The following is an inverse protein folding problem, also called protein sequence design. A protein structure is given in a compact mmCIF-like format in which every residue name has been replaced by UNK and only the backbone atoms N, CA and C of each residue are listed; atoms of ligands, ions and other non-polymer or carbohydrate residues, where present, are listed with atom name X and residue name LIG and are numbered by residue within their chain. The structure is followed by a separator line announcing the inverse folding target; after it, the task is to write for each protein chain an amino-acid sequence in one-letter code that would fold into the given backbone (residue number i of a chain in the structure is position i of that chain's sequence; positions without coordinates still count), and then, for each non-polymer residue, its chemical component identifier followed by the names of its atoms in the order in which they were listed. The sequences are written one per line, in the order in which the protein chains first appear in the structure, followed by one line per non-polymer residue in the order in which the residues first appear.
data_IF_844339333355
#
_entry.id   IF_844339333355
#
_cell.length_a   1.000
_cell.length_b   1.000
_cell.length_c   1.000
_cell.angle_alpha   90.00
_cell.angle_beta   90.00
_cell.angle_gamma   90.00
#
_symmetry.space_group_name_H-M   'P 1'
#
loop_
_entity.id
_entity.type
_entity.pdbx_description
1 polymer ?
#
# COMPACT_ATOMS: atom_id res chain seq x y z
N UNK A 1 26.39 -7.65 -4.57
CA UNK A 1 25.76 -6.84 -3.61
C UNK A 1 24.76 -6.32 -4.43
N UNK A 2 23.21 -6.35 -3.82
CA UNK A 2 22.04 -6.09 -4.77
C UNK A 2 21.96 -4.60 -4.62
N UNK A 3 21.48 -3.91 -5.98
CA UNK A 3 21.08 -2.95 -6.43
C UNK A 3 19.59 -2.78 -5.70
N UNK A 4 20.26 -1.43 -4.48
CA UNK A 4 18.74 -0.76 -4.36
C UNK A 4 18.11 -0.56 -5.08
N UNK A 5 16.34 -1.15 -5.65
CA UNK A 5 15.91 -0.46 -6.41
C UNK A 5 14.28 0.48 -6.04
N UNK A 6 13.85 0.90 -6.49
CA UNK A 6 12.70 1.71 -5.91
C UNK A 6 11.07 0.98 -6.96
N UNK A 7 10.18 0.66 -5.85
CA UNK A 7 8.60 0.37 -6.44
C UNK A 7 7.42 1.17 -6.08
N UNK A 8 7.28 1.80 -6.54
CA UNK A 8 6.15 2.77 -6.30
C UNK A 8 4.62 2.04 -6.66
N UNK A 9 3.50 2.43 -5.50
CA UNK A 9 2.37 1.55 -6.14
C UNK A 9 1.77 2.53 -5.92
N UNK A 10 0.75 2.38 -6.30
CA UNK A 10 -0.39 3.96 -6.64
C UNK A 10 -1.80 3.00 -7.06
N UNK A 11 -3.31 3.77 -6.30
CA UNK A 11 -4.27 2.70 -6.69
C UNK A 11 -5.30 3.67 -6.81
N UNK A 12 -5.50 3.77 -7.75
CA UNK A 12 -6.95 4.80 -8.08
C UNK A 12 -8.23 3.70 -8.39
N UNK A 13 -9.33 4.54 -7.50
CA UNK A 13 -10.70 3.41 -7.76
C UNK A 13 -11.51 4.41 -8.28
N UNK A 14 -12.08 3.64 -9.45
CA UNK A 14 -12.96 4.04 -10.80
C UNK A 14 -14.33 3.81 -10.68
N UNK A 15 -15.40 5.01 -11.29
CA UNK A 15 -16.63 4.35 -11.06
C UNK A 15 -16.98 3.40 -12.00
N UNK A 16 -16.10 4.06 -13.09
CA UNK A 16 -16.20 2.83 -14.87
C UNK A 16 -14.87 2.80 -14.96
N UNK A 17 -14.48 1.73 -14.89
CA UNK A 17 -13.36 1.63 -15.50
C UNK A 17 -12.66 1.64 -16.99
N UNK A 18 -13.54 1.56 -18.10
CA UNK A 18 -13.34 2.11 -19.66
C UNK A 18 -12.46 3.43 -19.38
N UNK A 19 -13.66 4.42 -18.83
CA UNK A 19 -13.18 5.86 -18.88
C UNK A 19 -11.75 6.58 -18.16
N UNK A 20 -11.90 5.26 -16.74
CA UNK A 20 -10.27 5.42 -16.04
C UNK A 20 -9.03 5.17 -17.23
N UNK A 21 -9.18 3.81 -17.54
CA UNK A 21 -8.43 3.73 -18.31
C UNK A 21 -8.04 4.72 -19.79
N UNK A 22 -8.81 5.51 -20.23
CA UNK A 22 -8.60 6.02 -21.48
C UNK A 22 -8.40 7.47 -20.86
N UNK A 23 -8.78 8.35 -19.69
CA UNK A 23 -8.12 8.74 -19.24
C UNK A 23 -6.37 8.90 -18.57
N UNK A 24 -5.93 7.50 -18.14
CA UNK A 24 -5.29 7.25 -17.77
C UNK A 24 -4.15 6.94 -18.63
N UNK A 25 -4.24 6.67 -19.94
CA UNK A 25 -3.87 6.25 -20.50
C UNK A 25 -3.63 7.62 -21.45
N UNK A 26 -4.20 8.56 -22.16
CA UNK A 26 -3.93 9.50 -22.57
C UNK A 26 -2.63 10.71 -21.66
N UNK A 27 -2.70 10.50 -20.07
CA UNK A 27 -2.19 10.85 -19.42
C UNK A 27 -0.64 10.27 -19.58
N UNK A 28 -0.77 8.83 -19.31
CA UNK A 28 0.87 8.29 -19.19
C UNK A 28 1.20 8.40 -20.82
N UNK A 29 0.48 8.52 -22.07
CA UNK A 29 0.92 9.03 -23.34
C UNK A 29 1.56 10.26 -23.32
N UNK A 30 0.96 11.47 -22.73
CA UNK A 30 1.09 12.93 -23.22
C UNK A 30 2.55 13.11 -22.52
N UNK A 31 3.20 12.26 -21.19
CA UNK A 31 4.13 12.57 -20.19
C UNK A 31 5.13 11.45 -21.35
N UNK A 32 4.93 10.64 -22.12
CA UNK A 32 6.22 9.93 -22.86
C UNK A 32 6.40 8.50 -22.23
N UNK A 33 5.49 8.19 -21.06
CA UNK A 33 5.96 7.13 -20.43
C UNK A 33 5.69 5.86 -20.79
N UNK A 34 6.80 5.03 -20.62
CA UNK A 34 6.54 3.76 -21.03
C UNK A 34 6.13 2.89 -20.40
N UNK A 35 4.82 1.85 -20.54
CA UNK A 35 3.85 1.25 -20.12
C UNK A 35 3.35 -0.46 -20.57
N UNK A 36 3.09 -1.62 -19.54
CA UNK A 36 2.79 -2.48 -20.26
C UNK A 36 1.25 -2.44 -19.37
N UNK A 37 0.17 -2.82 -20.05
CA UNK A 37 -1.01 -2.68 -19.17
C UNK A 37 -1.60 -4.19 -19.24
N UNK A 38 -2.37 -4.64 -17.98
CA UNK A 38 -2.90 -6.40 -17.31
C UNK A 38 -4.19 -5.60 -17.37
N UNK A 39 -5.07 -6.76 -17.50
CA UNK A 39 -6.63 -6.39 -17.19
C UNK A 39 -6.86 -7.82 -16.58
N UNK A 40 -7.32 -7.86 -15.60
CA UNK A 40 -7.90 -8.94 -14.63
C UNK A 40 -6.75 -10.32 -14.73
N UNK A 41 -4.81 -9.70 -14.56
CA UNK A 41 -4.26 -10.63 -14.20
C UNK A 41 -4.15 -11.19 -13.10
N UNK A 42 -4.09 -12.67 -12.89
CA UNK A 42 -3.30 -13.57 -11.95
C UNK A 42 -1.88 -12.80 -11.68
N UNK A 43 -1.51 -13.30 -9.96
CA UNK A 43 -0.26 -12.85 -9.33
C UNK A 43 0.47 -13.26 -10.49
N UNK A 44 1.05 -14.38 -10.90
CA UNK A 44 1.99 -14.61 -12.06
C UNK A 44 2.20 -13.83 -12.56
N UNK A 45 1.45 -13.44 -13.55
CA UNK A 45 1.51 -12.87 -14.81
C UNK A 45 2.15 -10.93 -14.52
N UNK A 46 1.57 -10.67 -13.09
CA UNK A 46 2.09 -9.32 -12.96
C UNK A 46 3.88 -9.54 -12.33
N UNK A 47 3.85 -10.77 -11.83
CA UNK A 47 5.06 -11.13 -11.52
C UNK A 47 6.25 -10.75 -12.69
N UNK A 48 5.86 -11.78 -13.26
CA UNK A 48 6.48 -12.41 -15.02
C UNK A 48 6.74 -11.11 -15.58
N UNK A 49 5.74 -10.00 -15.90
CA UNK A 49 6.00 -8.72 -16.34
C UNK A 49 6.94 -7.77 -15.69
N UNK A 50 6.77 -7.61 -14.44
CA UNK A 50 7.24 -6.90 -13.92
C UNK A 50 8.70 -6.97 -13.55
N UNK A 51 9.18 -8.27 -13.54
CA UNK A 51 10.36 -8.85 -13.35
C UNK A 51 11.73 -8.05 -14.39
N UNK A 52 11.29 -8.52 -15.26
CA UNK A 52 12.14 -7.59 -16.61
C UNK A 52 12.22 -5.97 -16.79
N UNK A 53 11.28 -5.25 -15.81
CA UNK A 53 11.56 -3.86 -15.60
C UNK A 53 12.19 -3.83 -14.19
N UNK A 54 11.95 -4.45 -12.94
CA UNK A 54 12.86 -4.14 -12.16
C UNK A 54 14.60 -4.97 -12.23
N UNK A 55 14.58 -5.74 -13.38
CA UNK A 55 16.12 -6.13 -13.65
C UNK A 55 16.76 -4.99 -14.40
N UNK A 56 16.32 -4.66 -14.94
CA UNK A 56 16.72 -3.28 -15.74
C UNK A 56 16.79 -1.95 -15.47
N UNK A 57 15.38 -1.67 -15.29
CA UNK A 57 15.24 -0.46 -14.27
C UNK A 57 15.89 0.08 -12.97
N UNK A 58 15.75 1.28 -12.67
CA UNK A 58 15.96 1.86 -11.41
C UNK A 58 14.54 1.80 -10.37
N UNK A 59 13.55 2.14 -11.11
CA UNK A 59 12.39 2.63 -10.90
C UNK A 59 11.57 1.73 -11.27
N UNK A 60 10.33 1.14 -10.32
CA UNK A 60 9.30 0.40 -11.33
C UNK A 60 7.95 1.09 -10.45
N UNK A 61 7.12 1.59 -11.53
CA UNK A 61 5.76 2.01 -11.30
C UNK A 61 4.72 1.11 -10.94
N UNK A 62 3.83 0.64 -10.15
CA UNK A 62 2.66 -0.41 -10.43
C UNK A 62 1.41 1.04 -9.95
N UNK A 63 0.73 0.87 -11.15
CA UNK A 63 -0.69 1.75 -10.94
C UNK A 63 -1.73 0.38 -11.00
N UNK A 64 -2.27 0.49 -10.54
CA UNK A 64 -3.57 -0.38 -10.05
C UNK A 64 -5.13 0.28 -10.13
N UNK A 65 -5.76 0.39 -11.36
CA UNK A 65 -6.84 1.03 -11.51
C UNK A 65 -8.24 -0.03 -11.44
N UNK A 66 -9.63 0.33 -10.78
CA UNK A 66 -9.94 -0.56 -10.05
C UNK A 66 -11.66 -0.03 -10.00
N UNK A 67 -12.45 -1.06 -10.72
CA UNK A 67 -13.92 -0.37 -10.08
C UNK A 67 -14.35 -2.07 -9.02
N UNK A 68 -15.62 -1.90 -8.83
CA UNK A 68 -16.05 -3.25 -8.02
C UNK A 68 -16.00 -4.32 -8.44
N UNK A 69 -15.86 -4.84 -9.75
CA UNK A 69 -15.54 -6.10 -10.47
C UNK A 69 -14.28 -6.34 -11.24
N UNK A 70 -13.81 -5.38 -11.72
CA UNK A 70 -12.69 -5.70 -12.02
C UNK A 70 -11.53 -4.59 -12.39
N UNK A 71 -10.47 -4.75 -12.40
CA UNK A 71 -8.80 -4.72 -12.56
C UNK A 71 -7.86 -4.34 -13.64
N UNK A 72 -7.51 -3.23 -13.60
CA UNK A 72 -6.40 -3.07 -14.61
C UNK A 72 -5.13 -2.56 -13.69
N UNK A 73 -3.98 -3.77 -14.43
CA UNK A 73 -2.44 -3.00 -13.73
C UNK A 73 -2.17 -2.46 -15.17
N UNK A 74 -1.26 -1.46 -14.76
CA UNK A 74 0.14 -0.85 -15.66
C UNK A 74 0.75 -0.80 -14.84
N UNK A 75 2.19 -1.63 -15.10
CA UNK A 75 3.41 -1.83 -14.82
C UNK A 75 4.38 -0.84 -15.58
N UNK A 76 5.15 0.85 -14.91
CA UNK A 76 5.68 1.37 -15.64
C UNK A 76 7.22 1.25 -15.58
N UNK A 77 7.85 1.08 -16.68
CA UNK A 77 9.10 1.81 -16.56
C UNK A 77 10.03 2.78 -16.30
N UNK A 78 10.49 2.87 -15.78
CA UNK A 78 10.94 4.61 -15.46
C UNK A 78 12.77 4.16 -14.92
N UNK A 79 13.42 5.12 -15.41
CA UNK A 79 14.78 6.00 -14.26
C UNK A 79 14.80 6.79 -13.46
N UNK A 80 13.48 7.32 -13.34
CA UNK A 80 13.66 8.39 -12.59
C UNK A 80 12.36 8.16 -11.30
N UNK A 81 11.85 8.97 -10.28
CA UNK A 81 10.76 8.73 -9.38
C UNK A 81 9.23 9.06 -10.03
N UNK A 82 8.32 8.52 -10.95
CA UNK A 82 7.05 8.85 -11.48
C UNK A 82 6.43 9.32 -10.16
N UNK A 83 5.85 11.01 -10.60
CA UNK A 83 5.00 11.22 -9.44
C UNK A 83 3.69 11.60 -10.05
N UNK A 84 2.76 10.81 -10.17
CA UNK A 84 1.23 10.80 -10.97
C UNK A 84 0.24 11.46 -9.75
N UNK A 85 0.69 12.68 -9.40
CA UNK A 85 -0.23 13.17 -8.44
C UNK A 85 -1.72 13.62 -9.41
N UNK A 86 -1.68 13.95 -10.12
CA UNK A 86 -2.15 14.33 -11.09
C UNK A 86 -3.40 13.25 -11.64
N UNK A 87 -3.62 12.16 -11.32
CA UNK A 87 -4.22 10.93 -11.87
C UNK A 87 -5.99 11.12 -11.05
N UNK A 88 -6.83 11.34 -11.85
CA UNK A 88 -8.27 11.89 -11.42
C UNK A 88 -8.65 10.18 -10.06
N UNK A 89 -8.55 9.97 -9.17
CA UNK A 89 -9.60 8.96 -8.33
C UNK A 89 -8.16 8.35 -7.42
N UNK A 90 -7.35 9.17 -7.62
CA UNK A 90 -5.85 8.30 -7.10
C UNK A 90 -6.35 8.49 -5.28
N UNK A 91 -6.68 7.10 -5.04
CA UNK A 91 -6.76 7.22 -3.22
C UNK A 91 -5.77 6.52 -2.42
N UNK A 92 -4.31 6.23 -2.91
CA UNK A 92 -3.28 6.42 -2.17
C UNK A 92 -2.14 6.20 -3.17
N UNK A 93 -0.63 6.21 -2.72
CA UNK A 93 0.34 6.05 -2.93
C UNK A 93 1.46 5.72 -2.04
N UNK A 94 1.96 4.54 -2.41
CA UNK A 94 3.23 3.72 -1.05
C UNK A 94 4.21 3.50 -2.18
N UNK A 95 5.89 4.01 -1.95
CA UNK A 95 6.72 3.52 -2.15
C UNK A 95 7.11 2.43 -0.97
N UNK A 96 8.21 1.86 -1.59
CA UNK A 96 9.16 0.57 -1.52
C UNK A 96 10.30 0.58 -1.97
N UNK A 97 11.03 0.28 -1.19
CA UNK A 97 12.14 0.13 -1.33
C UNK A 97 12.90 -1.86 -1.63
N UNK A 98 13.22 -1.87 -2.61
CA UNK A 98 13.30 -3.29 -3.02
C UNK A 98 14.36 -4.38 -2.92
N UNK A 99 15.49 -4.55 -2.39
CA UNK A 99 16.54 -5.34 -2.18
C UNK A 99 16.67 -6.65 -3.06
N UNK A 100 15.60 -7.84 -2.74
CA UNK A 100 15.76 -9.09 -3.14
C UNK A 100 14.78 -9.41 -4.62
N UNK A 101 14.63 -9.81 -4.76
CA UNK A 101 14.14 -10.39 -6.23
C UNK A 101 12.67 -11.55 -5.74
N UNK A 102 13.10 -12.27 -4.60
CA UNK A 102 12.24 -12.83 -3.61
C UNK A 102 11.21 -11.46 -3.08
N UNK A 103 11.43 -10.74 -2.83
CA UNK A 103 10.61 -9.49 -1.96
C UNK A 103 10.16 -9.07 -3.34
N UNK A 104 10.51 -8.61 -4.46
CA UNK A 104 9.74 -8.49 -5.62
C UNK A 104 7.98 -8.80 -5.45
N UNK A 105 8.47 -10.59 -5.46
CA UNK A 105 7.70 -11.30 -5.97
C UNK A 105 6.48 -11.35 -5.06
N UNK A 106 6.97 -11.15 -3.37
CA UNK A 106 6.06 -11.14 -2.21
C UNK A 106 4.94 -10.09 -2.52
N UNK A 107 6.03 -8.95 -2.45
CA UNK A 107 5.13 -7.90 -3.03
C UNK A 107 3.88 -7.69 -3.60
N UNK A 108 4.63 -7.90 -5.07
CA UNK A 108 3.74 -7.74 -6.09
C UNK A 108 2.64 -9.03 -5.94
N UNK A 109 2.30 -9.97 -5.00
CA UNK A 109 1.69 -10.91 -5.00
C UNK A 109 0.66 -10.16 -3.75
N UNK A 110 1.42 -9.74 -2.50
CA UNK A 110 0.05 -8.95 -2.01
C UNK A 110 -0.40 -7.79 -2.28
N UNK A 111 0.43 -6.87 -3.42
CA UNK A 111 -0.93 -5.95 -4.48
C UNK A 111 -1.48 -6.53 -4.77
N UNK A 112 -1.65 -7.59 -5.86
CA UNK A 112 -2.64 -8.22 -6.43
C UNK A 112 -3.32 -9.15 -5.39
N UNK A 113 -3.53 -9.76 -4.32
CA UNK A 113 -4.61 -9.88 -3.00
C UNK A 113 -4.76 -8.63 -2.48
N UNK A 114 -5.38 -7.48 -2.93
CA UNK A 114 -5.29 -6.49 -2.45
C UNK A 114 -5.06 -5.95 -0.86
N UNK A 115 -4.21 -6.67 -0.55
CA UNK A 115 -3.76 -6.47 1.11
C UNK A 115 -3.07 -4.84 1.06
N UNK A 116 -2.86 -4.05 0.27
CA UNK A 116 -1.78 -3.00 0.22
C UNK A 116 -2.97 -1.54 0.27
N UNK A 117 -3.25 -1.31 0.93
CA UNK A 117 -4.36 0.07 1.54
C UNK A 117 -4.23 0.90 2.21
N UNK A 118 -4.30 2.30 2.14
CA UNK A 118 -4.38 3.56 2.96
C UNK A 118 -4.64 3.05 4.37
N UNK A 119 -5.90 2.57 4.49
CA UNK A 119 -7.05 2.32 6.03
C UNK A 119 -5.59 1.77 7.32
N UNK A 120 -4.92 0.72 6.83
CA UNK A 120 -4.20 0.25 7.86
C UNK A 120 -2.97 1.14 8.49
N UNK A 121 -3.08 2.03 7.70
CA UNK A 121 -1.53 2.90 8.16
C UNK A 121 -2.09 3.77 9.40
N UNK A 122 -3.42 4.27 10.12
CA UNK A 122 -4.48 4.86 10.34
C UNK A 122 -4.01 4.21 12.18
N UNK A 123 -3.80 3.09 11.97
CA UNK A 123 -3.89 2.16 13.54
C UNK A 123 -2.61 2.22 13.83
N UNK A 124 -1.75 2.73 14.06
CA UNK A 124 -0.17 2.75 14.17
C UNK A 124 -0.54 3.09 15.81
N UNK A 125 -1.81 4.20 16.22
CA UNK A 125 -1.96 4.60 17.24
C UNK A 125 -2.93 4.15 18.07
N UNK A 126 -4.14 3.29 17.37
CA UNK A 126 -4.63 2.30 18.17
C UNK A 126 -3.91 0.83 18.71
N UNK A 127 -2.55 0.30 17.71
CA UNK A 127 -1.45 -0.65 18.07
C UNK A 127 -0.69 0.11 19.47
N UNK A 128 -0.38 0.88 19.93
CA UNK A 128 -0.28 1.24 20.90
C UNK A 128 -0.97 1.50 22.01
N UNK A 129 -2.38 1.76 21.59
CA UNK A 129 -3.14 2.07 22.61
C UNK A 129 -3.49 0.48 22.96
N UNK A 130 -3.87 -0.64 21.90
CA UNK A 130 -4.30 -2.22 22.44
C UNK A 130 -3.31 -2.85 22.91
N UNK A 131 -1.92 -2.58 22.52
CA UNK A 131 -0.45 -3.14 23.24
C UNK A 131 -0.55 -2.81 24.57
N UNK A 132 -0.62 -1.37 24.91
CA UNK A 132 -0.60 -0.92 26.47
C UNK A 132 -1.93 -1.61 27.38
N UNK A 133 -3.33 -1.40 26.41
CA UNK A 133 -4.38 -1.92 26.75
C UNK A 133 -4.21 -3.49 27.80
N UNK A 134 -3.53 -4.57 26.02
CA UNK A 134 -3.79 -5.76 26.75
C UNK A 134 -2.88 -5.79 27.34
N UNK A 135 -1.56 -5.05 27.26
CA UNK A 135 -0.40 -5.35 28.36
C UNK A 135 -1.21 -5.10 29.69
N UNK A 136 -1.82 -4.04 30.00
CA UNK A 136 -2.26 -3.74 31.81
C UNK A 136 -3.28 -4.69 31.73
N UNK A 137 -4.51 -5.49 30.73
CA UNK A 137 -5.32 -6.45 30.97
C UNK A 137 -4.76 -7.71 31.55
N UNK A 138 -4.09 -8.10 30.71
CA UNK A 138 -3.38 -9.45 30.72
C UNK A 138 -2.67 -9.98 32.44
N UNK A 139 -1.94 -8.44 32.70
CA UNK A 139 -1.49 -8.40 33.95
C UNK A 139 -2.25 -8.49 34.64
N UNK A 140 -3.82 -8.17 35.03
CA UNK A 140 -4.67 -7.98 36.10
C UNK A 140 -5.73 -9.18 36.46
N UNK A 141 -5.80 -9.98 35.01
CA UNK A 141 -7.01 -10.61 35.30
C UNK A 141 -6.49 -12.31 34.86
N UNK A 142 -5.48 -12.87 34.46
CA UNK A 142 -5.56 -14.19 34.34
C UNK A 142 -4.14 -14.78 33.73
N UNK A 143 -3.45 -14.94 35.13
CA UNK A 143 -1.84 -15.76 35.28
C UNK A 143 -1.17 -16.17 36.05
N UNK A 144 -2.16 -16.74 37.34
CA UNK A 144 -1.53 -17.47 37.82
C UNK A 144 -0.27 -18.47 37.54
N UNK A 145 0.78 -18.10 37.27
CA UNK A 145 1.69 -18.53 37.08
C UNK A 145 2.91 -18.95 38.09
N UNK A 146 2.69 -19.95 38.96
CA UNK A 146 3.78 -19.76 39.72
C UNK A 146 5.54 -19.87 39.43
N UNK A 147 5.65 -19.72 38.01
CA UNK A 147 7.11 -19.09 37.53
C UNK A 147 7.05 -18.26 36.85
N UNK A 148 7.33 -16.83 37.26
CA UNK A 148 7.62 -15.69 36.63
C UNK A 148 8.16 -15.56 35.17
N UNK A 149 9.20 -16.86 35.07
CA UNK A 149 9.65 -17.17 33.40
C UNK A 149 8.71 -17.34 32.60
N UNK A 150 8.00 -18.74 32.62
CA UNK A 150 6.64 -18.36 32.19
C UNK A 150 6.02 -17.83 31.61
N UNK A 151 5.45 -16.48 33.25
CA UNK A 151 4.96 -15.37 32.52
C UNK A 151 5.13 -14.56 31.44
N UNK A 152 6.54 -14.53 31.51
CA UNK A 152 7.30 -13.79 30.49
C UNK A 152 7.77 -14.11 29.04
N UNK A 153 8.09 -15.45 29.18
CA UNK A 153 7.77 -16.06 27.60
C UNK A 153 6.68 -15.79 26.87
N UNK A 154 5.35 -16.54 27.63
CA UNK A 154 4.08 -16.18 27.25
C UNK A 154 3.49 -14.62 26.48
N UNK A 155 4.11 -13.75 27.62
CA UNK A 155 3.81 -12.40 27.13
C UNK A 155 4.84 -11.63 25.95
N UNK A 156 5.87 -12.23 26.12
CA UNK A 156 6.94 -12.19 24.62
C UNK A 156 6.57 -12.71 23.67
N UNK A 157 6.01 -13.95 23.78
CA UNK A 157 5.23 -14.84 22.29
C UNK A 157 4.28 -14.19 21.97
N UNK A 158 2.98 -14.05 22.89
CA UNK A 158 2.01 -13.06 22.44
C UNK A 158 1.70 -11.55 21.69
N UNK A 159 3.21 -10.67 22.45
CA UNK A 159 3.62 -9.46 21.87
C UNK A 159 3.70 -9.83 20.75
N UNK A 160 5.04 -10.90 20.33
CA UNK A 160 5.20 -11.07 18.39
C UNK A 160 4.03 -11.47 17.40
N UNK A 161 3.00 -12.26 18.28
CA UNK A 161 2.41 -12.75 17.50
C UNK A 161 1.31 -11.70 17.35
N UNK A 162 1.15 -10.34 18.37
CA UNK A 162 -0.36 -9.22 17.99
C UNK A 162 0.86 -8.32 17.11
N UNK A 163 2.30 -8.16 16.89
CA UNK A 163 2.87 -7.88 16.07
C UNK A 163 2.97 -8.28 14.57
N UNK A 164 3.05 -9.43 14.75
CA UNK A 164 2.73 -10.23 13.17
C UNK A 164 1.74 -10.32 12.48
N UNK A 165 0.55 -10.50 13.30
CA UNK A 165 -1.29 -10.70 12.85
C UNK A 165 -1.49 -8.96 12.22
N UNK A 166 -0.88 -7.72 13.11
CA UNK A 166 -1.36 -6.22 13.11
C UNK A 166 -0.53 -5.63 12.33
N UNK A 167 0.60 -5.94 11.38
CA UNK A 167 1.33 -5.49 10.65
C UNK A 167 1.62 -6.80 9.57
N UNK A 168 0.80 -7.33 9.58
CA UNK A 168 1.02 -8.24 8.68
C UNK A 168 0.58 -7.89 6.93
N UNK A 169 0.72 -7.10 6.08
CA UNK A 169 2.19 -8.44 5.09
C UNK A 169 3.20 -7.64 4.93
N UNK A 170 3.65 -6.48 6.10
CA UNK A 170 4.85 -5.28 5.73
C UNK A 170 5.80 -6.20 7.16
N UNK A 171 5.32 -6.59 7.89
CA UNK A 171 6.56 -7.54 9.16
C UNK A 171 7.09 -8.89 7.63
N UNK A 172 6.34 -9.38 7.38
CA UNK A 172 6.91 -10.51 6.51
C UNK A 172 7.64 -9.82 5.01
N UNK A 173 7.00 -8.40 4.41
CA UNK A 173 7.73 -8.38 3.58
C UNK A 173 9.04 -7.58 3.90
N UNK A 174 9.65 -7.34 4.95
CA UNK A 174 10.64 -6.72 5.30
C UNK A 174 11.51 -7.73 5.21
N UNK A 175 11.29 -8.94 6.23
CA UNK A 175 11.91 -10.21 6.00
C UNK A 175 12.91 -10.40 4.75
N UNK A 176 11.60 -10.54 3.07
CA UNK A 176 11.54 -10.69 2.08
C UNK A 176 12.73 -9.71 1.47
N UNK A 177 13.01 -8.76 1.91
CA UNK A 177 13.80 -7.50 1.49
C UNK A 177 12.97 -6.48 0.64
N UNK A 178 12.18 -5.89 1.90
CA UNK A 178 10.87 -4.70 0.69
C UNK A 178 11.36 -4.14 2.11
N UNK A 179 11.13 -3.04 2.31
CA UNK A 179 11.47 -1.54 2.83
C UNK A 179 10.48 -0.77 2.70
N UNK A 180 9.49 -0.61 3.20
CA UNK A 180 8.51 0.59 3.16
C UNK A 180 9.01 2.07 3.51
N UNK A 181 9.65 2.81 2.17
CA UNK A 181 10.22 4.41 2.46
C UNK A 181 9.03 5.56 2.45
N UNK A 182 7.85 5.26 1.61
CA UNK A 182 7.25 6.62 2.29
C UNK A 182 5.98 5.90 3.08
N UNK A 183 5.24 6.68 3.71
CA UNK A 183 3.44 6.10 4.68
C UNK A 183 2.91 6.58 3.50
N UNK A 184 1.50 6.00 3.62
CA UNK A 184 0.51 6.26 1.99
C UNK A 184 0.17 7.45 1.72
N UNK A 185 0.50 8.65 0.62
CA UNK A 185 -0.07 10.06 0.40
C UNK A 185 -1.16 9.46 0.33
N UNK A 186 -2.27 10.17 1.05
CA UNK A 186 -3.96 9.92 0.73
C UNK A 186 -4.22 10.95 0.22
N UNK A 187 -4.40 11.33 -0.89
CA UNK A 187 -4.95 12.30 -1.83
C UNK A 187 -6.13 12.55 -1.15
N UNK A 188 -6.54 13.20 -0.16
CA UNK A 188 -8.37 13.32 0.30
C UNK A 188 -8.68 15.01 -0.26
N UNK A 189 -9.06 14.85 -1.58
CA UNK A 189 -9.78 15.46 -2.43
C UNK A 189 -10.65 16.24 -1.31
N UNK A 190 -10.45 17.73 -0.54
CA UNK A 190 -11.32 18.00 0.46
C UNK A 190 -12.07 19.07 -0.23
N UNK A 191 -13.11 18.28 -0.70
CA UNK A 191 -14.35 19.45 -1.26
C UNK A 191 -14.85 20.12 -0.62
N UNK A 192 -14.06 21.43 -0.52
CA UNK A 192 -14.97 22.77 0.18
C UNK A 192 -16.07 23.44 -0.42
N UNK A 193 -17.06 22.86 -0.16
CA UNK A 193 -18.26 23.27 0.14
C UNK A 193 -18.16 24.55 0.51
N UNK A 194 -17.82 25.63 -0.47
CA UNK A 194 -18.35 27.26 -0.30
C UNK A 194 -19.73 27.56 -0.82
N UNK A 195 -20.28 27.41 0.64
CA UNK A 195 -21.45 27.78 1.11
C UNK A 195 -21.83 29.28 0.97
N UNK A 196 -22.03 29.77 -0.22
CA UNK A 196 -22.34 31.53 -0.39
C UNK A 196 -23.30 31.59 0.45
N UNK A 197 -23.64 31.93 1.75
CA UNK A 197 -24.55 32.80 2.48
C UNK A 197 -25.42 33.65 1.67
N UNK A 198 -26.35 33.88 0.78
CA UNK A 198 -26.73 35.09 0.66
C UNK A 198 -27.52 35.54 1.44
N UNK A 199 -27.21 36.79 1.87
CA UNK A 199 -27.62 37.72 2.90
C UNK A 199 -28.72 38.15 1.83
N UNK A 200 -30.74 37.51 2.37
CA UNK A 200 -31.61 38.28 1.56
C UNK A 200 -31.80 39.44 2.74
N UNK A 201 -31.61 40.90 1.92
CA UNK A 201 -32.05 41.97 1.96
C UNK A 201 -33.65 42.22 2.27
N UNK A 202 -33.94 42.53 3.74
CA UNK A 202 -35.01 42.89 3.68
C UNK A 202 -35.69 44.30 3.70
N UNK A 203 -36.02 44.85 2.79
CA UNK A 203 -36.76 46.03 2.79
C UNK A 203 -37.18 46.59 4.79
#
# INVERSE_FOLDING_TARGET
MGSKKSLKYMRVRCDILSECIKRTEGLLNSEGIRYSRLIDPDSYMITAMAEPFYERGKFLGVLELGDELSRAFYLIESDIPINLKNIPGLEFTIAFRVRKKEGLTALLRIIHEGKVGGARHKHRSTLNFLTSFLGSLFLSTVMDFESYWAQLLIMLILTVLLFLVLDYPFSLLYFKGVEVVSEAETSTNVFVLKIKLEEKKRS
#
